data_IF_474302624913
#
_entry.id   IF_474302624913
#
_cell.length_a   1.000
_cell.length_b   1.000
_cell.length_c   1.000
_cell.angle_alpha   90.00
_cell.angle_beta   90.00
_cell.angle_gamma   90.00
#
_symmetry.space_group_name_H-M   'P 1'
#
loop_
_entity.id
_entity.type
_entity.pdbx_description
1 polymer ?
#
# COMPACT_ATOMS: atom_id res chain seq x y z
N UNK A 1 -50.07 62.60 -45.16
CA UNK A 1 -49.06 62.55 -44.73
C UNK A 1 -48.96 61.21 -43.62
N UNK A 2 -48.08 60.86 -43.36
CA UNK A 2 -48.18 59.60 -42.75
C UNK A 2 -47.42 59.41 -41.20
N UNK A 3 -48.43 59.00 -40.06
CA UNK A 3 -48.10 58.55 -38.72
C UNK A 3 -47.04 57.16 -38.71
N UNK A 4 -46.03 57.46 -38.40
CA UNK A 4 -45.36 56.13 -38.12
C UNK A 4 -45.20 56.09 -36.36
N UNK A 5 -46.02 54.76 -35.98
CA UNK A 5 -45.89 54.54 -34.58
C UNK A 5 -44.62 54.04 -34.42
N UNK A 6 -43.75 54.29 -33.37
CA UNK A 6 -42.65 53.40 -33.15
C UNK A 6 -43.08 52.51 -32.20
N UNK A 7 -43.50 51.41 -31.95
CA UNK A 7 -43.12 50.43 -31.36
C UNK A 7 -41.90 49.39 -30.52
N UNK A 8 -41.49 50.53 -29.46
CA UNK A 8 -40.11 50.08 -28.88
C UNK A 8 -40.49 49.07 -28.24
N UNK A 9 -40.51 47.21 -28.40
CA UNK A 9 -40.55 46.30 -27.81
C UNK A 9 -39.11 46.03 -26.67
N UNK A 10 -39.20 46.42 -25.38
CA UNK A 10 -38.70 46.16 -24.27
C UNK A 10 -38.33 44.70 -24.18
N UNK A 11 -37.59 44.20 -24.57
CA UNK A 11 -37.23 41.97 -24.07
C UNK A 11 -36.75 42.34 -22.88
N UNK A 12 -37.49 42.20 -21.48
CA UNK A 12 -37.28 41.48 -20.31
C UNK A 12 -36.40 40.31 -20.44
N UNK A 13 -35.01 40.45 -20.97
CA UNK A 13 -34.48 39.13 -20.28
C UNK A 13 -34.40 39.03 -19.00
N UNK A 14 -35.04 37.87 -18.90
CA UNK A 14 -35.10 36.77 -17.64
C UNK A 14 -34.02 36.52 -17.04
N UNK A 15 -32.94 36.74 -16.36
CA UNK A 15 -31.56 35.76 -16.63
C UNK A 15 -32.26 34.65 -14.98
N UNK A 16 -32.53 33.42 -15.99
CA UNK A 16 -32.93 32.48 -14.60
C UNK A 16 -31.51 32.13 -14.16
N UNK A 17 -31.06 32.77 -13.15
CA UNK A 17 -30.28 32.14 -11.96
C UNK A 17 -30.76 30.50 -11.63
N UNK A 18 -30.29 29.74 -13.03
CA UNK A 18 -30.35 28.38 -12.53
C UNK A 18 -28.68 28.32 -11.23
N UNK A 19 -29.45 27.62 -9.91
CA UNK A 19 -28.93 27.93 -8.85
C UNK A 19 -28.01 26.16 -9.28
N UNK A 20 -27.17 26.34 -9.99
CA UNK A 20 -25.72 25.00 -9.95
C UNK A 20 -26.17 24.35 -8.42
N UNK A 21 -26.54 23.39 -8.62
CA UNK A 21 -26.49 22.59 -7.69
C UNK A 21 -25.16 22.03 -7.34
N UNK A 22 -24.63 23.05 -5.79
CA UNK A 22 -23.23 22.73 -5.55
C UNK A 22 -23.31 20.96 -5.31
N UNK A 23 -22.68 20.17 -6.36
CA UNK A 23 -22.84 18.40 -6.55
C UNK A 23 -21.25 18.65 -5.24
N UNK A 24 -21.38 18.58 -4.07
CA UNK A 24 -20.89 18.29 -3.18
C UNK A 24 -19.62 17.33 -3.59
N UNK A 25 -18.34 17.67 -3.59
CA UNK A 25 -16.93 17.11 -5.01
C UNK A 25 -17.17 15.72 -3.99
N UNK A 26 -17.79 14.56 -5.12
CA UNK A 26 -17.76 13.26 -5.09
C UNK A 26 -16.33 13.22 -4.59
N UNK A 27 -16.20 12.43 -3.00
CA UNK A 27 -14.95 11.36 -3.00
C UNK A 27 -14.78 9.98 -3.30
N UNK A 28 -13.83 9.56 -3.43
CA UNK A 28 -13.67 8.15 -3.26
C UNK A 28 -13.15 7.26 -1.92
N UNK A 29 -13.69 6.61 -1.50
CA UNK A 29 -13.47 5.57 -0.18
C UNK A 29 -12.52 4.85 -0.49
N UNK A 30 -11.68 5.12 0.34
CA UNK A 30 -10.07 3.89 0.60
C UNK A 30 -10.21 3.27 2.08
N UNK A 31 -11.38 2.21 2.33
CA UNK A 31 -11.43 1.60 3.55
C UNK A 31 -10.17 0.22 3.32
N UNK A 32 -9.00 0.25 4.42
CA UNK A 32 -8.65 -0.98 4.68
C UNK A 32 -9.13 -2.16 3.66
N UNK A 33 -8.25 -2.99 3.08
CA UNK A 33 -8.59 -4.24 2.84
C UNK A 33 -9.04 -5.20 4.09
N UNK A 34 -9.96 -6.30 3.41
CA UNK A 34 -10.67 -7.28 4.32
C UNK A 34 -9.96 -8.61 4.11
N UNK A 35 -8.68 -8.72 3.26
CA UNK A 35 -8.12 -9.87 3.26
C UNK A 35 -7.25 -10.70 4.12
N UNK A 36 -7.33 -10.18 5.35
CA UNK A 36 -6.64 -11.02 6.64
C UNK A 36 -8.06 -11.75 6.91
N UNK A 37 -9.05 -10.76 7.35
CA UNK A 37 -10.28 -10.84 7.62
C UNK A 37 -10.60 -12.27 7.14
N UNK A 38 -10.99 -12.06 5.55
CA UNK A 38 -11.01 -13.41 4.46
C UNK A 38 -10.64 -14.52 4.58
N UNK A 39 -9.32 -14.07 4.79
CA UNK A 39 -8.84 -15.34 4.79
C UNK A 39 -8.86 -16.13 6.23
N UNK A 40 -9.11 -15.58 7.20
CA UNK A 40 -9.17 -16.00 8.78
C UNK A 40 -10.66 -16.36 8.48
N UNK A 41 -11.49 -15.97 8.15
CA UNK A 41 -13.01 -16.65 7.70
C UNK A 41 -12.66 -17.98 6.90
N UNK A 42 -12.31 -18.23 5.77
CA UNK A 42 -12.11 -18.90 4.50
C UNK A 42 -11.29 -20.52 5.55
N UNK A 43 -10.21 -20.02 6.27
CA UNK A 43 -9.71 -21.07 6.90
C UNK A 43 -10.55 -21.57 8.29
N UNK A 44 -11.27 -21.05 9.01
CA UNK A 44 -12.03 -21.61 9.93
C UNK A 44 -13.20 -22.10 9.53
N UNK A 45 -13.78 -22.00 8.11
CA UNK A 45 -14.75 -22.80 7.20
C UNK A 45 -14.42 -24.34 6.52
N UNK A 46 -13.41 -23.96 6.70
CA UNK A 46 -12.95 -25.04 5.81
C UNK A 46 -11.55 -25.83 6.37
N UNK A 47 -11.32 -26.37 7.77
CA UNK A 47 -9.99 -26.73 8.34
C UNK A 47 -8.91 -28.03 7.70
N UNK A 48 -9.82 -28.56 6.66
CA UNK A 48 -8.70 -29.01 5.78
C UNK A 48 -8.40 -28.59 4.49
N UNK A 49 -8.60 -27.81 4.14
CA UNK A 49 -8.29 -26.83 3.07
C UNK A 49 -6.92 -27.06 2.69
N UNK A 50 -6.41 -27.15 1.49
CA UNK A 50 -5.26 -27.70 0.92
C UNK A 50 -4.42 -26.19 0.41
N UNK A 51 -3.34 -26.06 1.19
CA UNK A 51 -2.02 -24.46 0.83
C UNK A 51 -2.65 -24.39 -0.75
N UNK A 52 -2.57 -25.21 -1.46
CA UNK A 52 -2.93 -24.54 -2.90
C UNK A 52 -4.46 -23.75 -2.88
N UNK A 53 -5.64 -24.86 -2.41
CA UNK A 53 -6.58 -23.97 -2.17
C UNK A 53 -7.09 -22.70 -1.35
N UNK A 54 -5.93 -22.53 -0.31
CA UNK A 54 -5.56 -21.43 0.12
C UNK A 54 -5.02 -20.08 -0.63
N UNK A 55 -4.09 -20.61 -1.43
CA UNK A 55 -3.19 -19.95 -2.23
C UNK A 55 -4.19 -19.06 -3.44
N UNK A 56 -4.73 -19.74 -3.98
CA UNK A 56 -5.89 -19.69 -4.67
C UNK A 56 -7.07 -18.82 -4.44
N UNK A 57 -7.46 -19.02 -2.98
CA UNK A 57 -8.48 -18.10 -2.91
C UNK A 57 -8.25 -17.04 -2.19
N UNK A 58 -6.49 -16.97 -1.56
CA UNK A 58 -5.75 -15.12 -1.15
C UNK A 58 -5.23 -14.48 -2.23
N UNK A 59 -5.31 -15.15 -3.51
CA UNK A 59 -4.55 -14.47 -4.55
C UNK A 59 -6.59 -13.97 -5.35
N UNK A 60 -6.73 -14.53 -5.34
CA UNK A 60 -8.68 -13.99 -5.70
C UNK A 60 -9.29 -13.06 -5.02
N UNK A 61 -9.27 -12.97 -3.92
CA UNK A 61 -9.22 -12.13 -2.58
C UNK A 61 -8.24 -10.59 -2.80
N UNK A 62 -7.13 -11.18 -2.96
CA UNK A 62 -6.02 -9.58 -3.39
C UNK A 62 -6.68 -9.18 -4.64
N UNK A 63 -6.97 -9.24 -5.56
CA UNK A 63 -7.16 -8.88 -6.88
C UNK A 63 -8.64 -8.15 -6.61
N UNK A 64 -9.65 -8.60 -5.55
CA UNK A 64 -10.60 -7.84 -5.58
C UNK A 64 -10.64 -6.74 -4.22
N UNK A 65 -9.50 -6.98 -2.99
CA UNK A 65 -9.70 -6.29 -1.66
C UNK A 65 -8.33 -5.53 -1.80
N UNK A 66 -7.16 -5.56 -2.90
CA UNK A 66 -5.84 -5.35 -1.94
C UNK A 66 -4.89 -6.05 -1.05
N UNK A 67 -3.75 -5.64 -1.19
CA UNK A 67 -3.33 -6.63 0.09
C UNK A 67 -3.10 -4.79 1.17
N UNK A 68 -3.13 -4.43 2.79
CA UNK A 68 -2.72 -3.39 3.19
C UNK A 68 -1.70 -2.74 3.06
N UNK A 69 -1.22 -1.84 2.62
CA UNK A 69 0.31 -1.40 2.53
C UNK A 69 0.10 -0.08 3.26
N UNK A 70 1.09 -0.31 4.48
CA UNK A 70 1.07 1.01 5.53
C UNK A 70 1.86 1.75 5.05
N UNK A 71 1.05 3.22 4.91
CA UNK A 71 2.22 4.23 4.58
C UNK A 71 2.06 5.12 5.67
N UNK A 72 3.22 6.14 5.55
CA UNK A 72 3.36 7.05 6.74
C UNK A 72 3.54 8.28 5.99
N UNK A 73 2.30 8.92 6.29
CA UNK A 73 1.75 10.02 5.76
C UNK A 73 1.31 11.31 6.54
N UNK A 74 2.58 11.42 7.70
CA UNK A 74 2.38 12.42 7.93
C UNK A 74 2.36 13.96 7.94
N UNK A 75 2.97 13.93 6.83
CA UNK A 75 3.33 15.33 6.08
C UNK A 75 2.10 15.73 5.01
N UNK A 76 1.66 15.03 4.84
CA UNK A 76 0.38 15.06 4.42
C UNK A 76 -1.24 15.09 5.15
N UNK A 77 -0.68 15.17 6.22
CA UNK A 77 -2.08 15.52 6.90
C UNK A 77 -2.43 17.04 7.19
N UNK A 78 -3.45 17.23 7.08
CA UNK A 78 -4.10 18.75 7.28
C UNK A 78 -3.52 19.13 8.89
N UNK A 79 -2.84 20.19 8.86
CA UNK A 79 -2.49 20.90 10.64
C UNK A 79 -4.17 21.43 10.82
N UNK A 80 -4.56 20.30 12.36
CA UNK A 80 -5.32 20.95 12.53
C UNK A 80 -5.85 19.54 14.12
N UNK A 81 -6.61 19.63 14.84
CA UNK A 81 -7.47 18.55 15.53
C UNK A 81 -8.09 17.51 14.48
N UNK A 82 -7.34 16.88 14.79
CA UNK A 82 -8.57 15.96 13.06
C UNK A 82 -9.59 15.33 14.63
N UNK A 83 -11.27 15.35 13.89
CA UNK A 83 -11.96 14.03 14.67
C UNK A 83 -11.75 12.76 14.73
N UNK A 84 -10.90 12.66 16.02
CA UNK A 84 -11.07 11.11 16.41
C UNK A 84 -12.09 10.13 16.19
N UNK A 85 -12.43 9.12 16.02
CA UNK A 85 -13.13 8.24 16.38
C UNK A 85 -12.90 8.18 17.62
N UNK A 86 -13.49 7.80 18.71
CA UNK A 86 -13.64 7.18 20.12
C UNK A 86 -13.49 5.86 20.31
N UNK A 87 -13.61 5.14 19.24
CA UNK A 87 -13.74 3.53 19.18
C UNK A 87 -12.67 3.07 18.69
N UNK A 88 -12.05 3.70 17.40
CA UNK A 88 -11.29 3.39 16.64
C UNK A 88 -9.52 3.91 16.77
N UNK A 89 -9.63 4.90 17.52
CA UNK A 89 -8.53 5.33 17.51
C UNK A 89 -7.99 5.90 16.40
N UNK A 90 -8.45 6.10 14.84
CA UNK A 90 -8.13 6.55 13.66
C UNK A 90 -9.09 7.85 13.44
N UNK A 91 -8.35 8.39 12.48
CA UNK A 91 -9.28 9.85 11.88
C UNK A 91 -9.05 9.40 11.13
N UNK A 92 -10.88 10.05 10.39
CA UNK A 92 -11.01 10.25 8.49
C UNK A 92 -10.47 11.57 8.06
N UNK A 93 -9.57 11.71 7.31
CA UNK A 93 -9.00 12.80 6.66
C UNK A 93 -9.48 12.39 4.90
N UNK A 94 -9.43 13.59 4.36
CA UNK A 94 -10.04 13.76 2.81
C UNK A 94 -8.55 14.53 2.49
N UNK A 95 -7.46 13.81 1.62
CA UNK A 95 -6.74 13.99 0.53
C UNK A 95 -6.93 14.08 -0.87
N UNK A 96 -6.44 15.13 -1.32
CA UNK A 96 -6.30 15.40 -2.48
C UNK A 96 -5.10 14.32 -3.45
N UNK A 97 -5.27 13.54 -3.76
CA UNK A 97 -4.38 12.93 -4.79
C UNK A 97 -4.86 12.71 -6.29
N UNK A 98 -3.64 12.92 -7.06
CA UNK A 98 -3.35 12.90 -8.55
C UNK A 98 -3.74 11.41 -9.12
N UNK A 99 -4.59 10.95 -10.06
CA UNK A 99 -4.32 9.77 -10.41
C UNK A 99 -3.41 9.65 -11.77
N UNK A 100 -2.98 8.72 -11.97
CA UNK A 100 -1.70 8.21 -13.03
C UNK A 100 -2.12 9.04 -14.17
N UNK A 101 -3.63 9.38 -14.63
CA UNK A 101 -3.91 10.44 -15.79
C UNK A 101 -3.37 11.69 -15.74
N UNK A 102 -3.29 12.32 -14.27
CA UNK A 102 -3.32 13.89 -13.81
C UNK A 102 -4.46 14.50 -13.40
N UNK A 103 -5.11 13.55 -13.49
CA UNK A 103 -6.99 13.79 -12.63
C UNK A 103 -6.72 14.07 -11.10
N UNK A 104 -7.17 15.43 -10.32
CA UNK A 104 -7.22 15.73 -9.03
C UNK A 104 -8.22 14.86 -8.85
N UNK A 105 -8.16 14.05 -7.75
CA UNK A 105 -9.96 13.38 -6.93
C UNK A 105 -9.28 13.53 -5.40
N UNK A 106 -10.20 13.56 -4.71
CA UNK A 106 -10.85 13.59 -3.57
C UNK A 106 -10.73 12.12 -3.17
N UNK A 107 -9.67 11.68 -2.05
CA UNK A 107 -9.51 10.22 -1.58
C UNK A 107 -10.25 10.10 0.23
N UNK A 108 -10.94 9.72 0.35
CA UNK A 108 -11.25 9.65 2.16
C UNK A 108 -10.35 8.47 2.71
N UNK A 109 -9.25 9.15 3.50
CA UNK A 109 -8.79 7.20 3.93
C UNK A 109 -8.80 7.38 5.79
N UNK A 110 -8.40 6.24 6.34
CA UNK A 110 -8.46 6.63 7.63
C UNK A 110 -6.72 6.21 8.32
N UNK A 111 -6.57 7.22 8.90
CA UNK A 111 -4.54 7.02 9.13
C UNK A 111 -5.42 7.37 11.09
N UNK A 112 -3.75 6.33 11.84
CA UNK A 112 -3.83 6.87 13.04
C UNK A 112 -2.76 8.16 13.25
N UNK A 113 -3.40 8.58 14.06
CA UNK A 113 -2.76 10.37 14.16
C UNK A 113 -2.26 10.43 15.78
N UNK A 114 -1.24 11.24 15.48
CA UNK A 114 0.39 11.36 16.68
C UNK A 114 0.39 10.25 17.75
N UNK A 115 -0.33 8.90 17.88
CA UNK A 115 -0.59 7.78 18.34
C UNK A 115 0.30 6.56 17.94
N UNK A 116 1.36 6.49 17.49
CA UNK A 116 2.37 5.69 16.85
C UNK A 116 3.54 6.03 17.77
N UNK A 117 4.13 5.00 18.61
CA UNK A 117 5.23 5.04 19.49
C UNK A 117 6.23 5.94 18.87
N UNK A 118 6.49 6.20 17.93
CA UNK A 118 7.56 6.98 17.03
C UNK A 118 7.45 8.36 16.62
N UNK A 119 5.73 8.94 16.21
CA UNK A 119 5.26 9.63 15.57
C UNK A 119 4.63 9.78 14.56
N UNK A 120 4.99 8.25 13.93
CA UNK A 120 4.29 8.32 12.48
C UNK A 120 2.68 8.40 12.45
N UNK A 121 2.16 8.70 11.20
CA UNK A 121 0.58 8.76 10.67
C UNK A 121 0.07 7.75 9.87
N UNK A 122 0.32 6.20 10.34
CA UNK A 122 -0.07 5.48 9.53
C UNK A 122 -1.05 5.31 9.16
N UNK A 123 -0.98 4.95 8.01
CA UNK A 123 -2.57 5.05 6.78
C UNK A 123 -2.28 3.32 6.03
N UNK A 124 -3.30 2.80 5.71
CA UNK A 124 -3.57 0.95 5.29
C UNK A 124 -3.84 1.65 3.65
N UNK A 125 -3.61 1.42 2.57
CA UNK A 125 -4.08 1.50 1.64
C UNK A 125 -4.58 0.16 1.05
N UNK A 126 -5.49 -0.05 0.44
CA UNK A 126 -5.86 -1.46 -0.23
C UNK A 126 -5.34 -1.66 -1.63
N UNK A 127 -3.78 -2.40 -1.59
CA UNK A 127 -3.38 -2.19 -2.88
C UNK A 127 -2.95 -3.10 -3.57
N UNK A 128 -3.13 -3.65 -4.89
CA UNK A 128 -2.67 -4.43 -5.56
C UNK A 128 -1.72 -4.41 -6.57
N UNK A 129 -0.76 -3.03 -6.93
CA UNK A 129 0.47 -3.10 -6.73
C UNK A 129 0.94 -1.77 -6.65
N UNK A 130 1.85 -1.88 -5.98
CA UNK A 130 2.72 -0.35 -5.55
C UNK A 130 4.39 0.09 -6.11
N UNK A 131 4.75 1.58 -6.18
CA UNK A 131 6.00 1.44 -6.32
C UNK A 131 6.13 2.99 -6.65
N UNK A 132 8.01 3.37 -6.48
CA UNK A 132 8.06 4.50 -6.18
C UNK A 132 6.96 5.60 -6.92
N UNK A 133 6.04 5.48 -8.22
CA UNK A 133 5.75 6.26 -8.79
C UNK A 133 4.39 6.34 -8.77
N UNK A 134 3.73 4.76 -8.27
CA UNK A 134 2.64 4.93 -8.67
C UNK A 134 1.62 3.68 -7.61
N UNK A 135 0.64 4.01 -7.48
CA UNK A 135 0.18 3.22 -6.17
C UNK A 135 -1.68 2.57 -7.41
N UNK A 136 -1.60 1.54 -7.38
CA UNK A 136 -3.11 0.43 -7.96
C UNK A 136 -3.48 0.44 -6.52
N UNK A 137 -4.55 1.58 -6.10
CA UNK A 137 -4.98 0.74 -5.19
C UNK A 137 -6.42 0.19 -5.38
N UNK A 138 -6.89 -0.34 -4.54
CA UNK A 138 -8.72 -1.10 -4.89
C UNK A 138 -10.15 -0.15 -3.67
N UNK A 139 -11.20 0.27 -4.30
CA UNK A 139 -11.96 0.83 -4.21
C UNK A 139 -13.15 0.57 -4.52
N UNK A 140 -13.89 -0.72 -3.45
CA UNK A 140 -15.38 -0.51 -4.11
C UNK A 140 -14.95 -1.87 -5.83
N UNK A 141 -14.24 -2.90 -5.11
CA UNK A 141 -13.54 -3.93 -6.28
C UNK A 141 -13.06 -2.83 -7.68
N UNK A 142 -12.80 -1.95 -7.65
CA UNK A 142 -11.90 -1.20 -8.56
C UNK A 142 -10.81 -0.94 -8.62
N UNK A 143 -10.09 -1.04 -9.36
CA UNK A 143 -8.28 -0.55 -9.30
C UNK A 143 -8.75 0.73 -9.96
N UNK A 144 -8.20 1.48 -9.06
CA UNK A 144 -7.43 3.09 -9.40
C UNK A 144 -5.92 3.61 -9.34
N UNK A 145 -5.35 3.77 -10.22
CA UNK A 145 -3.83 4.55 -10.56
C UNK A 145 -3.45 5.63 -9.81
N UNK A 146 -3.16 5.43 -9.05
CA UNK A 146 -2.78 6.87 -8.17
C UNK A 146 -0.99 7.02 -8.60
N UNK A 147 -0.76 8.06 -8.41
CA UNK A 147 0.76 8.86 -8.70
C UNK A 147 1.28 9.05 -7.33
N UNK A 148 1.95 7.75 -7.30
CA UNK A 148 2.09 8.09 -5.53
C UNK A 148 2.93 9.19 -5.36
N UNK A 149 2.42 10.17 -4.10
CA UNK A 149 3.22 11.53 -3.34
C UNK A 149 4.49 10.91 -2.94
N UNK A 150 5.23 11.29 -2.84
CA UNK A 150 6.66 12.20 -2.26
C UNK A 150 6.57 11.40 -1.26
N UNK A 151 6.49 12.28 -0.33
CA UNK A 151 6.14 11.86 1.07
C UNK A 151 5.20 10.92 1.65
N UNK A 152 4.64 10.17 0.49
CA UNK A 152 3.72 9.01 1.09
C UNK A 152 5.32 7.74 1.23
N UNK A 153 5.87 8.15 2.50
CA UNK A 153 6.94 6.96 3.00
C UNK A 153 6.69 5.61 2.99
N UNK A 154 7.07 4.58 2.58
CA UNK A 154 6.92 3.03 2.77
C UNK A 154 7.78 2.34 3.01
N UNK A 155 8.07 1.32 3.84
CA UNK A 155 8.99 0.47 4.48
C UNK A 155 9.36 -0.25 2.68
N UNK A 156 10.99 -0.46 2.89
CA UNK A 156 11.73 -0.78 1.55
C UNK A 156 12.70 -1.52 1.72
N UNK A 157 12.76 -3.13 1.42
CA UNK A 157 13.69 -4.07 1.12
C UNK A 157 14.67 -3.73 -0.04
N UNK A 158 15.42 -3.49 0.12
CA UNK A 158 16.27 -3.01 -0.60
C UNK A 158 17.89 -4.94 -1.09
N UNK A 159 17.82 -4.84 -2.65
CA UNK A 159 18.94 -5.98 -2.50
C UNK A 159 20.48 -4.88 -2.78
N UNK A 160 21.10 -5.12 -1.97
CA UNK A 160 22.89 -4.44 -2.70
C UNK A 160 23.60 -5.38 -3.25
N UNK A 161 24.90 -4.96 -3.53
CA UNK A 161 26.20 -5.40 -4.27
C UNK A 161 27.02 -6.41 -2.93
N UNK A 162 28.17 -7.05 -3.73
CA UNK A 162 29.37 -7.42 -2.20
C UNK A 162 29.41 -6.12 -1.71
N UNK A 163 29.71 -5.12 -1.67
CA UNK A 163 30.15 -3.63 -0.86
C UNK A 163 29.25 -3.08 -0.08
N UNK A 164 27.74 -3.63 -0.04
CA UNK A 164 26.86 -3.02 1.04
C UNK A 164 26.54 -1.59 0.66
N UNK A 165 27.22 -1.12 -0.64
CA UNK A 165 26.89 0.34 -0.71
C UNK A 165 26.36 0.05 -1.62
N UNK A 166 25.54 -0.38 -2.70
CA UNK A 166 25.35 -0.24 -4.46
C UNK A 166 23.94 -0.46 -4.06
N UNK A 167 22.95 -0.04 -4.32
CA UNK A 167 21.72 -0.72 -4.55
C UNK A 167 21.41 -1.14 -5.80
N UNK A 168 21.27 -3.06 -6.26
CA UNK A 168 20.97 -2.95 -7.13
C UNK A 168 19.22 -3.18 -7.18
N UNK A 169 18.77 -3.15 -6.52
CA UNK A 169 17.15 -3.67 -6.73
C UNK A 169 16.17 -3.23 -5.69
N UNK A 170 15.10 -3.05 -6.06
CA UNK A 170 14.02 -2.43 -4.21
C UNK A 170 13.00 -3.00 -4.69
N UNK A 171 12.14 -3.22 -3.32
CA UNK A 171 10.52 -3.82 -3.22
C UNK A 171 10.09 -3.23 -2.28
N UNK A 172 9.06 -2.38 -2.46
CA UNK A 172 8.26 -2.01 -1.28
C UNK A 172 7.41 -2.78 -0.76
N UNK A 173 7.46 -3.37 0.68
CA UNK A 173 6.57 -3.77 1.40
C UNK A 173 5.45 -3.02 1.97
N UNK A 174 4.87 -4.18 2.20
CA UNK A 174 3.49 -3.40 2.94
C UNK A 174 3.62 -3.00 4.43
N UNK A 175 4.67 -3.68 5.28
CA UNK A 175 4.78 -3.72 6.43
C UNK A 175 6.28 -3.63 6.73
N UNK A 176 6.49 -3.25 8.07
CA UNK A 176 8.07 -3.54 8.49
C UNK A 176 8.39 -5.35 8.88
N UNK A 177 8.97 -5.90 8.06
CA UNK A 177 8.83 -7.59 8.70
C UNK A 177 10.38 -8.02 7.55
N UNK A 178 10.82 -9.26 8.61
CA UNK A 178 11.95 -9.74 7.96
C UNK A 178 11.44 -10.76 6.72
N UNK A 179 12.49 -10.44 5.52
CA UNK A 179 12.11 -11.23 4.90
C UNK A 179 12.99 -12.95 4.51
N UNK A 180 11.86 -13.89 4.13
CA UNK A 180 12.38 -15.30 4.55
C UNK A 180 12.73 -15.56 3.19
N UNK A 181 13.05 -15.31 2.20
CA UNK A 181 13.66 -15.27 0.67
C UNK A 181 14.14 -14.59 -0.32
N UNK A 182 14.87 -15.25 -0.99
CA UNK A 182 14.76 -14.21 -2.52
C UNK A 182 14.49 -15.10 -3.64
N UNK A 183 13.95 -14.88 -4.66
CA UNK A 183 13.91 -15.76 -5.93
C UNK A 183 15.73 -16.26 -6.27
N UNK A 184 15.91 -17.05 -7.11
CA UNK A 184 16.70 -17.57 -7.93
C UNK A 184 17.23 -16.53 -8.70
N UNK A 185 16.85 -15.31 -9.70
CA UNK A 185 17.29 -14.55 -10.00
C UNK A 185 17.24 -13.21 -9.49
N UNK A 186 17.05 -13.06 -8.36
CA UNK A 186 16.97 -11.65 -7.46
C UNK A 186 15.80 -11.33 -7.80
N UNK A 187 14.47 -10.82 -8.90
CA UNK A 187 13.89 -10.08 -9.26
C UNK A 187 12.08 -10.74 -8.17
N UNK A 188 12.17 -11.31 -7.17
CA UNK A 188 11.69 -11.45 -6.62
C UNK A 188 11.80 -11.44 -4.53
N UNK A 189 10.98 -10.93 -3.72
CA UNK A 189 11.19 -11.42 -2.70
C UNK A 189 10.38 -11.81 -1.82
N UNK A 190 10.17 -12.72 -0.79
CA UNK A 190 9.18 -13.72 -0.26
C UNK A 190 9.59 -12.78 1.29
N UNK A 191 8.28 -12.75 1.55
CA UNK A 191 8.24 -12.72 3.44
C UNK A 191 6.97 -13.90 3.67
N UNK A 192 6.97 -14.16 4.69
CA UNK A 192 6.22 -14.95 5.57
C UNK A 192 4.84 -14.29 5.80
N UNK A 193 4.14 -15.26 5.75
CA UNK A 193 2.10 -14.80 6.00
C UNK A 193 1.74 -15.35 6.43
N UNK A 194 1.54 -15.06 7.99
CA UNK A 194 0.59 -15.78 8.81
C UNK A 194 -0.91 -15.12 8.88
N UNK A 195 -1.69 -16.37 8.86
CA UNK A 195 -2.95 -15.68 9.33
C UNK A 195 -3.81 -16.92 10.40
N UNK A 196 -4.30 -16.97 10.78
CA UNK A 196 -5.21 -18.08 11.60
C UNK A 196 -4.37 -17.94 12.86
N UNK A 197 -4.43 -19.01 13.38
CA UNK A 197 -4.20 -19.60 14.40
C UNK A 197 -2.39 -20.27 14.44
N UNK A 198 -2.12 -20.53 13.06
CA UNK A 198 -0.61 -21.03 13.45
C UNK A 198 0.47 -20.00 13.55
N UNK A 199 1.00 -19.90 14.03
CA UNK A 199 1.93 -18.87 14.73
C UNK A 199 3.29 -19.46 14.58
N UNK A 200 3.49 -21.08 14.45
CA UNK A 200 5.02 -21.34 14.54
C UNK A 200 5.56 -21.56 12.94
N UNK A 201 5.24 -21.53 12.14
CA UNK A 201 5.63 -21.58 10.35
C UNK A 201 3.98 -20.85 9.96
N UNK A 202 5.06 -20.15 8.61
CA UNK A 202 3.95 -19.67 7.97
C UNK A 202 4.10 -20.59 6.17
N UNK A 203 2.27 -21.14 6.44
CA UNK A 203 2.04 -22.29 4.94
C UNK A 203 2.42 -21.14 3.55
N UNK A 204 1.99 -19.59 3.81
CA UNK A 204 2.25 -18.88 2.97
C UNK A 204 3.46 -17.90 2.46
N UNK A 205 3.00 -17.40 1.60
CA UNK A 205 4.34 -16.33 1.24
C UNK A 205 3.85 -15.48 0.78
N UNK A 206 4.24 -14.06 0.42
CA UNK A 206 3.43 -12.70 0.09
C UNK A 206 5.01 -12.54 -0.28
N UNK A 207 4.78 -13.03 -2.21
CA UNK A 207 5.73 -12.43 -2.90
C UNK A 207 5.65 -11.19 -4.02
N UNK A 208 6.78 -10.90 -3.59
CA UNK A 208 6.64 -9.35 -3.78
C UNK A 208 7.92 -9.17 -5.18
N UNK A 209 7.17 -8.29 -6.35
CA UNK A 209 8.25 -8.71 -7.33
C UNK A 209 8.82 -6.97 -7.44
N UNK A 210 9.85 -7.14 -8.25
CA UNK A 210 10.38 -5.74 -8.30
C UNK A 210 9.62 -4.57 -8.82
N UNK A 211 8.63 -4.82 -9.86
CA UNK A 211 7.54 -3.98 -10.91
C UNK A 211 6.76 -3.53 -9.60
N UNK A 212 6.42 -4.04 -8.07
CA UNK A 212 5.58 -3.81 -7.18
C UNK A 212 4.15 -4.66 -7.12
N UNK A 213 4.10 -5.67 -7.83
CA UNK A 213 3.74 -6.64 -7.62
C UNK A 213 3.35 -7.56 -6.33
N UNK A 214 2.48 -7.50 -5.83
CA UNK A 214 2.03 -9.03 -4.75
C UNK A 214 1.08 -10.36 -5.19
N UNK A 215 1.63 -11.00 -4.78
CA UNK A 215 0.51 -12.45 -4.84
C UNK A 215 0.88 -13.32 -3.78
N UNK A 216 0.17 -14.18 -3.50
CA UNK A 216 0.54 -15.25 -2.28
C UNK A 216 1.25 -16.55 -3.49
N UNK A 217 1.60 -17.36 -2.62
CA UNK A 217 2.82 -18.83 -2.92
C UNK A 217 2.74 -19.52 -1.99
N UNK A 218 2.44 -20.99 -1.68
CA UNK A 218 2.36 -21.84 -1.08
C UNK A 218 4.32 -21.77 -0.77
N UNK A 219 4.50 -21.80 1.00
CA UNK A 219 6.10 -21.79 0.90
C UNK A 219 6.81 -23.01 0.42
N UNK A 220 6.04 -24.61 1.04
CA UNK A 220 6.54 -25.66 0.35
C UNK A 220 6.71 -25.54 -1.25
N UNK A 221 6.33 -25.45 -1.82
CA UNK A 221 6.72 -25.50 -3.61
C UNK A 221 6.92 -24.30 -3.88
N UNK A 222 7.82 -22.96 -2.99
CA UNK A 222 8.15 -21.91 -3.75
C UNK A 222 9.38 -22.14 -3.91
N UNK A 223 10.18 -22.37 -5.36
CA UNK A 223 11.46 -22.17 -5.49
C UNK A 223 12.41 -20.66 -4.78
N UNK A 224 12.99 -20.64 -3.83
CA UNK A 224 13.72 -19.44 -3.19
C UNK A 224 15.47 -20.48 -2.19
N UNK A 225 16.09 -18.65 -2.37
CA UNK A 225 17.20 -18.72 -1.23
C UNK A 225 17.12 -18.37 -0.48
N UNK A 226 16.54 -19.18 0.44
CA UNK A 226 15.85 -19.26 1.87
C UNK A 226 17.26 -19.15 2.94
N UNK A 227 18.60 -20.00 2.91
CA UNK A 227 19.10 -19.72 3.89
C UNK A 227 19.80 -19.02 4.22
N UNK A 228 19.86 -17.90 5.58
CA UNK A 228 19.80 -16.68 5.52
C UNK A 228 21.13 -16.71 7.10
N UNK A 229 21.79 -15.93 6.55
CA UNK A 229 22.09 -14.69 7.66
C UNK A 229 22.36 -13.32 8.09
N UNK A 230 22.06 -13.30 9.57
CA UNK A 230 22.47 -11.99 9.54
C UNK A 230 23.61 -11.42 9.87
N UNK A 231 24.21 -10.37 8.90
CA UNK A 231 25.49 -10.16 8.81
C UNK A 231 25.82 -8.62 10.34
N UNK A 232 27.01 -8.89 11.10
CA UNK A 232 27.18 -8.36 12.20
C UNK A 232 27.79 -6.91 11.74
N UNK A 233 28.71 -7.54 10.76
CA UNK A 233 29.59 -5.95 10.53
C UNK A 233 29.29 -5.69 9.08
N UNK A 234 28.78 -4.52 8.60
CA UNK A 234 28.25 -3.82 7.81
C UNK A 234 28.20 -2.14 8.44
N UNK A 235 28.20 -1.36 6.60
CA UNK A 235 28.37 0.15 7.01
C UNK A 235 27.51 0.43 7.50
N UNK A 236 28.17 1.42 8.57
CA UNK A 236 26.84 2.44 9.55
C UNK A 236 26.69 3.90 8.63
N UNK A 237 25.42 3.84 8.68
CA UNK A 237 24.88 5.23 7.71
C UNK A 237 24.44 6.27 8.68
N UNK A 238 24.86 7.37 8.57
CA UNK A 238 24.49 8.05 9.92
C UNK A 238 23.15 8.75 9.59
N UNK A 239 22.36 8.43 11.33
CA UNK A 239 20.53 8.87 10.48
C UNK A 239 19.61 7.62 10.91
N UNK A 240 20.44 6.28 10.77
CA UNK A 240 19.72 5.13 10.69
C UNK A 240 20.22 4.14 11.92
N UNK A 241 19.61 3.97 12.74
CA UNK A 241 20.37 2.64 13.80
C UNK A 241 20.07 1.73 13.28
N UNK A 242 18.59 1.51 12.95
CA UNK A 242 17.46 0.81 12.41
C UNK A 242 17.79 -0.93 11.45
N UNK A 243 19.11 -0.11 10.83
CA UNK A 243 19.33 -0.71 9.43
C UNK A 243 20.01 -2.35 9.74
N UNK A 244 19.46 -3.44 9.19
CA UNK A 244 19.40 -4.98 9.31
C UNK A 244 20.12 -5.25 7.69
N UNK A 245 21.44 -5.87 8.02
CA UNK A 245 21.74 -6.18 6.64
C UNK A 245 21.63 -8.17 6.52
N UNK A 246 21.16 -8.61 6.05
CA UNK A 246 20.90 -10.06 5.75
C UNK A 246 21.45 -11.05 4.71
N UNK A 247 22.56 -12.08 4.31
CA UNK A 247 22.98 -12.75 3.55
C UNK A 247 22.29 -13.64 3.11
N UNK A 248 21.73 -13.86 2.24
CA UNK A 248 21.00 -15.39 1.56
C UNK A 248 22.06 -16.14 0.65
N UNK A 249 22.29 -17.50 0.98
CA UNK A 249 23.19 -18.14 0.62
C UNK A 249 22.38 -19.25 -0.51
N UNK A 250 22.58 -19.48 -1.77
CA UNK A 250 22.12 -20.33 -2.96
C UNK A 250 22.82 -21.18 -3.40
N UNK A 251 22.95 -22.09 -4.09
CA UNK A 251 24.03 -23.06 -4.46
C UNK A 251 25.22 -22.47 -5.32
N UNK A 252 24.61 -21.70 -6.56
CA UNK A 252 25.33 -20.60 -7.34
C UNK A 252 25.12 -19.08 -7.41
N UNK A 253 24.63 -18.28 -6.16
CA UNK A 253 24.26 -17.38 -5.62
C UNK A 253 24.54 -16.80 -3.75
N UNK A 254 24.70 -15.35 -3.83
CA UNK A 254 25.00 -15.57 -2.82
C UNK A 254 24.24 -13.99 -3.04
N UNK A 255 22.87 -13.33 -2.33
CA UNK A 255 22.53 -12.14 -2.54
C UNK A 255 22.80 -11.56 -0.87
N UNK A 256 22.67 -10.09 -0.88
CA UNK A 256 22.72 -8.92 0.05
C UNK A 256 21.66 -8.20 0.38
N UNK A 257 20.81 -8.50 1.24
CA UNK A 257 19.56 -7.80 1.52
C UNK A 257 20.11 -6.53 2.59
N UNK A 258 19.26 -5.40 2.59
CA UNK A 258 19.46 -4.03 3.86
C UNK A 258 18.14 -3.83 3.70
N UNK A 259 17.28 -3.39 5.05
CA UNK A 259 16.03 -3.23 5.21
C UNK A 259 16.21 -2.40 6.72
N UNK A 260 15.37 -1.76 7.00
CA UNK A 260 15.06 -1.25 8.27
C UNK A 260 14.29 -2.43 9.10
N UNK A 261 14.33 -2.18 10.65
CA UNK A 261 13.76 -3.08 11.37
C UNK A 261 12.78 -1.82 11.72
N UNK A 262 11.77 -2.27 12.39
CA UNK A 262 10.53 -0.52 13.26
C UNK A 262 11.32 -0.76 14.43
N UNK A 263 11.33 0.48 14.63
CA UNK A 263 11.36 1.32 15.63
C UNK A 263 10.91 0.62 17.04
N UNK A 264 12.15 -0.16 17.80
CA UNK A 264 11.56 -1.31 19.12
C UNK A 264 11.42 -0.46 20.07
#
# INVERSE_FOLDING_TARGET
MWKLSLSVLVTIATVSIYAVPSSAQAFVNLPPSTLDEDLISFDRSNPGASVSSIVKYANQRLEKTGFNYSFDICESLPKGDPKIDPKSYFAKFRIPLSTSEGRKQLFQISSGYGNSPCGECFTSFPTAKVSRQEVVAISGEKKIAIKRPQHFVLDEVLLVDKTLQKTLRKWETPYSTTPVGISPNGKKLYIGYYFGKSAEEPKLLLEISEGGTVKFAAKESTKMVSKKQALKDFPKEKGNDYLTYEKFTGRDKTFFIKYSFPCT
#
